data_IF_479822801903
#
_entry.id   IF_479822801903
#
_cell.length_a   1.000
_cell.length_b   1.000
_cell.length_c   1.000
_cell.angle_alpha   90.00
_cell.angle_beta   90.00
_cell.angle_gamma   90.00
#
_symmetry.space_group_name_H-M   'P 1'
#
loop_
_entity.id
_entity.type
_entity.pdbx_description
1 polymer ?
#
# COMPACT_ATOMS: atom_id res chain seq x y z
N UNK A 1 21.94 -6.87 -19.25
CA UNK A 1 20.55 -6.94 -18.09
C UNK A 1 19.70 -6.68 -18.49
N UNK A 2 18.92 -8.08 -17.87
CA UNK A 2 17.47 -8.64 -18.36
C UNK A 2 16.29 -7.73 -18.22
N UNK A 3 15.98 -7.54 -19.96
CA UNK A 3 14.87 -6.61 -19.68
C UNK A 3 13.55 -7.09 -18.78
N UNK A 4 13.42 -6.32 -18.17
CA UNK A 4 12.28 -7.02 -17.40
C UNK A 4 10.73 -6.74 -18.10
N UNK A 5 10.61 -7.61 -18.98
CA UNK A 5 8.87 -7.35 -19.78
C UNK A 5 7.87 -7.75 -18.70
N UNK A 6 7.14 -6.88 -18.47
CA UNK A 6 5.14 -6.98 -18.08
C UNK A 6 4.85 -7.79 -19.34
N UNK A 7 4.82 -8.60 -19.22
CA UNK A 7 3.80 -9.37 -20.29
C UNK A 7 2.68 -9.10 -18.85
N UNK A 8 1.74 -8.01 -20.02
CA UNK A 8 0.27 -8.22 -19.70
C UNK A 8 -0.58 -9.09 -19.26
N UNK A 9 0.16 -9.73 -17.61
CA UNK A 9 -0.84 -10.75 -17.30
C UNK A 9 -1.99 -9.84 -17.05
N UNK A 10 -3.27 -10.27 -17.12
CA UNK A 10 -4.44 -10.03 -16.65
C UNK A 10 -4.40 -9.90 -15.18
N UNK A 11 -5.15 -8.82 -14.43
CA UNK A 11 -6.01 -9.21 -13.06
C UNK A 11 -6.08 -10.39 -12.32
N UNK A 12 -6.60 -11.12 -13.18
CA UNK A 12 -6.94 -12.66 -12.89
C UNK A 12 -5.70 -13.50 -12.27
N UNK A 13 -4.27 -13.08 -12.47
CA UNK A 13 -3.33 -13.65 -11.74
C UNK A 13 -2.90 -13.57 -10.57
N UNK A 14 -3.32 -12.45 -10.03
CA UNK A 14 -3.32 -11.99 -9.05
C UNK A 14 -4.18 -12.38 -7.86
N UNK A 15 -3.71 -13.07 -7.04
CA UNK A 15 -4.48 -13.00 -5.16
C UNK A 15 -5.00 -11.98 -5.04
N UNK A 16 -6.56 -12.15 -4.39
CA UNK A 16 -7.31 -10.95 -4.15
C UNK A 16 -6.26 -10.31 -3.04
N UNK A 17 -6.39 -9.09 -2.59
CA UNK A 17 -5.49 -8.26 -1.56
C UNK A 17 -5.23 -8.62 -0.10
N UNK A 18 -6.45 -9.15 0.05
CA UNK A 18 -6.91 -9.80 1.51
C UNK A 18 -6.89 -10.93 1.74
N UNK A 19 -6.44 -11.92 0.71
CA UNK A 19 -6.19 -13.28 0.75
C UNK A 19 -4.44 -13.22 0.54
N UNK A 20 -3.66 -12.12 -0.27
CA UNK A 20 -2.53 -12.09 -0.56
C UNK A 20 -1.54 -11.94 0.55
N UNK A 21 -2.53 -11.02 1.77
CA UNK A 21 -1.83 -10.73 2.76
C UNK A 21 -1.56 -11.35 3.97
N UNK A 22 -2.52 -12.65 4.10
CA UNK A 22 -2.14 -13.66 4.55
C UNK A 22 -0.67 -14.11 4.92
N UNK A 23 -0.27 -14.01 5.92
CA UNK A 23 1.11 -14.40 6.04
C UNK A 23 1.69 -15.56 5.44
N UNK A 24 0.93 -16.97 5.28
CA UNK A 24 1.10 -17.75 4.31
C UNK A 24 1.17 -17.35 3.04
N UNK A 25 0.36 -16.62 2.20
CA UNK A 25 0.42 -17.08 0.97
C UNK A 25 1.42 -15.31 1.32
N UNK A 26 1.58 -14.49 1.35
CA UNK A 26 2.86 -13.60 1.56
C UNK A 26 3.54 -13.93 1.46
N UNK A 27 4.92 -14.63 2.51
CA UNK A 27 5.61 -15.84 2.18
C UNK A 27 5.72 -16.55 1.11
N UNK A 28 4.76 -16.97 0.68
CA UNK A 28 5.07 -17.72 -0.42
C UNK A 28 4.74 -16.94 -1.86
N UNK A 29 4.42 -15.47 -1.89
CA UNK A 29 4.78 -15.06 -2.74
C UNK A 29 6.27 -14.66 -2.70
N UNK A 30 6.58 -13.88 -1.97
CA UNK A 30 8.06 -13.55 -1.55
C UNK A 30 9.23 -13.98 -2.36
N UNK A 31 8.82 -15.41 -1.80
CA UNK A 31 10.00 -16.88 -2.59
C UNK A 31 9.82 -16.75 -4.14
N UNK A 32 9.08 -16.01 -4.58
CA UNK A 32 8.43 -15.76 -6.62
C UNK A 32 9.28 -14.30 -6.90
N UNK A 33 10.39 -14.37 -7.63
CA UNK A 33 11.05 -13.05 -8.58
C UNK A 33 9.87 -12.46 -8.83
N UNK A 34 9.06 -12.70 -9.71
CA UNK A 34 8.15 -12.16 -10.39
C UNK A 34 6.69 -11.29 -9.53
N UNK A 35 6.84 -11.81 -8.69
CA UNK A 35 5.64 -11.75 -7.08
C UNK A 35 6.01 -10.92 -6.23
N UNK A 36 7.08 -10.63 -5.90
CA UNK A 36 7.99 -10.19 -4.53
C UNK A 36 7.89 -8.71 -4.59
N UNK A 37 7.53 -8.61 -3.45
CA UNK A 37 7.01 -6.93 -2.71
C UNK A 37 8.47 -7.10 -2.15
N UNK A 38 9.33 -5.46 -2.82
CA UNK A 38 10.34 -4.74 -1.96
C UNK A 38 9.76 -3.81 -0.75
N UNK A 39 9.65 -4.64 0.14
CA UNK A 39 9.01 -3.70 1.76
C UNK A 39 9.84 -4.44 2.79
N UNK A 40 11.19 -4.71 2.48
CA UNK A 40 12.00 -5.37 4.03
C UNK A 40 11.75 -6.42 4.76
N UNK A 41 10.12 -7.07 4.61
CA UNK A 41 9.31 -7.64 5.69
C UNK A 41 9.88 -8.82 5.95
N UNK A 42 10.18 -9.43 4.62
CA UNK A 42 10.66 -11.02 4.22
C UNK A 42 11.72 -11.15 3.62
N UNK A 43 12.80 -12.00 4.55
CA UNK A 43 13.73 -12.58 3.29
C UNK A 43 14.31 -14.09 3.58
N UNK A 44 14.45 -14.83 2.04
CA UNK A 44 14.85 -16.50 1.96
C UNK A 44 16.03 -15.67 1.85
N UNK A 45 16.71 -16.67 1.93
CA UNK A 45 18.37 -16.55 1.42
C UNK A 45 18.77 -15.70 0.16
N UNK A 46 17.75 -16.64 -0.75
CA UNK A 46 18.04 -16.04 -2.16
C UNK A 46 17.57 -14.90 -2.40
N UNK A 47 16.87 -14.28 -1.94
CA UNK A 47 16.10 -13.10 -2.58
C UNK A 47 15.87 -12.48 -1.62
N UNK A 48 16.28 -10.73 -1.40
CA UNK A 48 16.69 -9.90 -0.59
C UNK A 48 15.26 -8.51 -0.79
N UNK A 49 14.41 -8.64 -0.12
CA UNK A 49 13.14 -7.56 -0.08
C UNK A 49 13.36 -6.58 0.50
N UNK A 50 14.74 -6.09 0.79
CA UNK A 50 15.04 -4.98 1.03
C UNK A 50 15.09 -3.81 0.01
N UNK A 51 13.98 -2.54 0.09
CA UNK A 51 14.38 -1.69 -1.23
C UNK A 51 15.02 -0.90 -1.09
N UNK A 52 15.53 -0.12 -1.67
CA UNK A 52 16.41 0.99 -1.70
C UNK A 52 15.95 2.17 -1.13
N UNK A 53 16.05 3.36 -0.20
CA UNK A 53 15.38 4.61 0.23
C UNK A 53 14.44 5.01 -0.86
N UNK A 54 13.16 5.34 -0.91
CA UNK A 54 11.80 5.45 -1.91
C UNK A 54 12.72 6.70 -2.73
N UNK A 55 12.96 7.67 -1.67
CA UNK A 55 13.52 9.02 -2.36
C UNK A 55 14.28 9.14 -3.34
N UNK A 56 15.27 7.88 -3.63
CA UNK A 56 16.48 7.38 -4.48
C UNK A 56 15.20 7.72 -5.78
N UNK A 57 14.05 6.83 -6.12
CA UNK A 57 12.90 6.90 -7.27
C UNK A 57 12.10 8.24 -7.55
N UNK A 58 11.46 8.91 -6.58
CA UNK A 58 11.33 10.46 -7.11
C UNK A 58 11.10 11.32 -5.76
N UNK A 59 11.82 12.45 -6.19
CA UNK A 59 11.66 13.58 -4.81
C UNK A 59 10.47 13.93 -3.86
N UNK A 60 9.37 13.56 -4.87
CA UNK A 60 7.78 13.83 -3.55
C UNK A 60 8.21 13.33 -2.36
N UNK A 61 8.33 11.62 -2.13
CA UNK A 61 9.06 11.46 -0.67
C UNK A 61 10.05 12.34 -0.05
N UNK A 62 10.84 12.32 -0.42
CA UNK A 62 11.59 13.70 0.05
C UNK A 62 10.75 14.85 0.33
N UNK A 63 10.43 15.64 -0.24
CA UNK A 63 9.94 16.98 0.28
C UNK A 63 8.57 16.40 0.73
N UNK A 64 7.83 15.21 0.84
CA UNK A 64 6.67 15.04 2.25
C UNK A 64 7.30 14.88 3.28
N UNK A 65 8.12 14.16 3.87
CA UNK A 65 8.89 14.07 5.20
C UNK A 65 9.43 15.23 5.09
N UNK A 66 10.50 15.98 4.11
CA UNK A 66 10.38 17.33 4.62
C UNK A 66 9.42 18.41 5.27
N UNK A 67 8.47 18.13 4.90
CA UNK A 67 7.75 19.12 5.23
C UNK A 67 7.24 18.38 5.88
N UNK A 68 6.92 17.32 6.75
CA UNK A 68 5.77 16.65 7.75
C UNK A 68 6.75 16.61 9.07
N UNK A 69 8.42 16.94 8.71
CA UNK A 69 9.37 17.00 9.70
C UNK A 69 9.11 17.88 10.22
N UNK A 70 9.11 19.56 9.64
CA UNK A 70 9.50 20.56 9.83
C UNK A 70 9.02 21.71 10.51
N UNK A 71 9.21 22.41 11.63
CA UNK A 71 8.64 22.97 12.93
C UNK A 71 7.53 23.51 12.08
N UNK A 72 7.38 23.72 10.92
CA UNK A 72 5.89 24.87 10.49
C UNK A 72 4.87 23.53 10.02
N UNK A 73 5.01 22.54 9.73
CA UNK A 73 3.97 21.46 10.47
C UNK A 73 3.64 21.21 11.60
N UNK A 74 2.49 22.01 12.08
CA UNK A 74 1.65 21.63 12.87
C UNK A 74 0.69 21.55 13.01
N UNK A 75 0.09 20.31 13.48
CA UNK A 75 -1.45 20.23 13.17
C UNK A 75 -2.53 21.34 13.90
N UNK A 76 -2.89 21.61 13.51
CA UNK A 76 -4.39 23.17 14.03
C UNK A 76 -5.15 21.99 14.90
N UNK A 77 -5.90 22.98 15.55
CA UNK A 77 -6.95 22.30 16.35
C UNK A 77 -8.14 21.41 15.34
N UNK A 78 -8.50 21.63 14.21
CA UNK A 78 -9.03 21.40 13.39
C UNK A 78 -8.86 19.90 13.15
N UNK A 79 -7.49 19.86 12.73
CA UNK A 79 -6.90 18.62 12.20
C UNK A 79 -6.37 17.60 13.47
N UNK A 80 -6.57 18.22 14.77
CA UNK A 80 -6.92 17.15 15.77
C UNK A 80 -8.63 16.50 16.05
N UNK A 81 -9.28 17.35 15.74
CA UNK A 81 -10.50 17.09 15.99
C UNK A 81 -10.84 16.24 14.81
N UNK A 82 -10.57 16.68 13.85
CA UNK A 82 -10.77 15.96 12.32
C UNK A 82 -9.84 14.36 12.70
N UNK A 83 -8.64 14.20 12.78
CA UNK A 83 -8.47 12.99 13.07
C UNK A 83 -8.66 12.30 14.15
N UNK A 84 -9.39 13.03 15.29
CA UNK A 84 -10.33 12.33 16.08
C UNK A 84 -11.23 11.49 15.78
N UNK A 85 -12.68 12.29 14.59
CA UNK A 85 -13.51 11.65 14.54
C UNK A 85 -12.95 10.78 13.71
N UNK A 86 -12.38 11.03 12.79
CA UNK A 86 -11.67 9.56 11.70
C UNK A 86 -11.52 8.84 12.58
N UNK A 87 -10.81 8.71 13.63
CA UNK A 87 -9.96 7.41 14.66
C UNK A 87 -11.39 6.84 15.72
N UNK A 88 -12.43 7.65 15.80
CA UNK A 88 -13.87 7.41 16.62
C UNK A 88 -14.50 6.53 15.54
N UNK A 89 -14.68 7.06 14.02
CA UNK A 89 -15.33 6.70 13.19
C UNK A 89 -14.18 4.98 12.54
N UNK A 90 -13.09 4.61 12.42
CA UNK A 90 -12.53 3.80 12.16
C UNK A 90 -12.28 2.85 13.08
N UNK A 91 -12.33 3.27 14.29
CA UNK A 91 -12.75 2.02 15.30
C UNK A 91 -14.00 1.51 15.72
N UNK A 92 -14.80 1.80 15.23
CA UNK A 92 -16.32 1.49 15.39
C UNK A 92 -16.31 0.27 14.74
N UNK A 93 -16.38 -1.49 15.38
CA UNK A 93 -16.68 -2.40 14.34
C UNK A 93 -17.95 -2.39 13.68
N UNK A 94 -18.16 -2.58 12.53
CA UNK A 94 -19.13 -2.24 11.35
C UNK A 94 -19.75 -3.46 11.49
N UNK A 95 -21.29 -3.49 11.78
CA UNK A 95 -22.19 -4.87 11.16
C UNK A 95 -21.74 -5.09 9.97
N UNK A 96 -21.41 -6.65 9.08
CA UNK A 96 -21.69 -6.97 8.05
C UNK A 96 -22.13 -6.24 6.78
N UNK A 97 -23.35 -5.03 7.12
CA UNK A 97 -24.22 -3.94 6.12
C UNK A 97 -23.25 -2.95 6.19
N UNK A 98 -22.49 -2.21 7.51
CA UNK A 98 -21.72 -1.02 6.86
C UNK A 98 -20.19 -1.54 6.98
N UNK A 99 -19.94 -2.66 6.96
CA UNK A 99 -18.47 -3.24 6.49
C UNK A 99 -18.37 -3.06 4.70
N UNK A 100 -19.13 -3.33 4.26
CA UNK A 100 -19.56 -2.67 2.56
C UNK A 100 -19.46 -1.19 2.42
N UNK A 101 -19.96 -0.45 3.16
CA UNK A 101 -20.09 0.86 2.96
C UNK A 101 -19.00 1.57 3.28
N UNK A 102 -18.15 1.12 4.27
CA UNK A 102 -16.60 1.85 4.42
C UNK A 102 -15.87 1.17 3.50
N UNK A 103 -15.66 -0.25 2.99
CA UNK A 103 -14.72 -0.70 2.64
C UNK A 103 -15.03 -0.51 1.10
N UNK A 104 -16.04 0.27 0.35
CA UNK A 104 -16.71 0.79 -1.05
C UNK A 104 -16.05 2.57 -0.81
N UNK A 105 -15.18 3.04 0.09
CA UNK A 105 -14.37 4.24 0.39
C UNK A 105 -12.87 3.95 0.28
N UNK A 106 -12.72 2.77 0.22
CA UNK A 106 -11.01 2.93 -0.70
C UNK A 106 -11.07 3.67 -1.82
N UNK A 107 -10.85 4.95 -0.92
CA UNK A 107 -10.56 6.35 -2.68
C UNK A 107 -9.61 5.94 -3.01
N UNK A 108 -9.26 5.16 -3.66
CA UNK A 108 -7.97 4.64 -4.33
C UNK A 108 -8.09 6.04 -5.70
N UNK A 109 -7.70 6.96 -5.33
CA UNK A 109 -7.42 8.55 -5.78
C UNK A 109 -5.50 7.28 -6.49
N UNK A 110 -5.24 7.76 -7.93
CA UNK A 110 -4.11 6.80 -8.70
C UNK A 110 -3.03 6.86 -7.67
N UNK A 111 -2.44 8.31 -7.19
CA UNK A 111 -1.83 8.24 -6.27
C UNK A 111 -1.91 8.00 -4.74
N UNK A 112 -3.04 7.78 -4.07
CA UNK A 112 -3.26 7.32 -2.83
C UNK A 112 -3.78 6.23 -2.89
N UNK A 113 -3.91 5.10 -2.04
CA UNK A 113 -4.35 4.01 -1.37
C UNK A 113 -4.51 3.73 -0.26
N UNK A 114 -5.85 3.50 0.76
CA UNK A 114 -6.50 3.79 1.95
C UNK A 114 -7.04 2.18 1.72
N UNK A 115 -6.62 1.77 3.23
CA UNK A 115 -6.97 0.47 3.49
C UNK A 115 -6.97 0.55 4.89
N UNK A 116 -8.17 0.56 5.56
CA UNK A 116 -8.39 0.65 6.98
C UNK A 116 -8.97 -1.32 7.11
N UNK A 117 -8.49 -1.64 8.50
CA UNK A 117 -8.93 -3.13 8.98
C UNK A 117 -10.47 -2.76 10.45
N UNK A 118 -10.75 -3.47 10.81
CA UNK A 118 -11.04 -3.29 12.13
C UNK A 118 -10.25 -3.72 13.53
N UNK A 119 -9.13 -4.07 13.03
CA UNK A 119 -7.88 -4.34 14.41
C UNK A 119 -6.40 -4.58 13.46
N UNK A 120 -5.24 -3.70 13.62
CA UNK A 120 -4.31 -4.71 12.75
C UNK A 120 -3.79 -5.93 13.55
N UNK A 121 -4.38 -6.87 12.40
CA UNK A 121 -3.86 -8.18 12.76
C UNK A 121 -5.26 -9.11 12.96
N UNK A 122 -6.22 -8.35 13.03
CA UNK A 122 -7.76 -9.16 12.93
C UNK A 122 -7.72 -10.03 11.20
N UNK A 123 -8.08 -11.43 11.58
CA UNK A 123 -8.79 -12.39 10.04
C UNK A 123 -7.09 -12.93 9.79
N UNK A 124 -6.20 -12.47 10.47
CA UNK A 124 -4.93 -13.24 9.90
C UNK A 124 -4.29 -12.45 8.79
N UNK A 125 -4.19 -11.51 8.36
CA UNK A 125 -3.97 -10.42 7.43
C UNK A 125 -3.59 -9.18 7.82
N UNK A 126 -2.29 -8.75 7.66
CA UNK A 126 -2.06 -7.78 7.86
C UNK A 126 -2.33 -5.75 6.89
N UNK A 127 -3.04 -5.23 7.60
CA UNK A 127 -3.32 -3.72 6.72
C UNK A 127 -2.05 -3.64 5.74
N UNK A 128 -1.39 -3.07 5.96
CA UNK A 128 -0.05 -2.42 5.07
C UNK A 128 0.09 -3.59 3.93
N UNK A 129 0.57 -4.88 4.28
CA UNK A 129 0.42 -5.54 3.13
C UNK A 129 -0.74 -5.81 2.24
N UNK A 130 -1.49 -5.56 2.73
CA UNK A 130 -2.94 -5.65 2.00
C UNK A 130 -3.01 -4.36 1.01
N UNK A 131 -2.82 -3.16 1.82
CA UNK A 131 -2.72 -1.88 0.86
C UNK A 131 -1.80 -2.08 -0.29
N UNK A 132 -0.45 -2.22 -0.02
CA UNK A 132 0.51 -3.12 -0.82
C UNK A 132 0.16 -4.16 -2.49
N UNK A 133 -0.77 -4.45 -1.95
CA UNK A 133 -1.16 -5.56 -2.86
C UNK A 133 -2.19 -4.91 -3.90
N UNK A 134 -3.38 -3.87 -2.67
CA UNK A 134 -4.06 -3.27 -3.56
C UNK A 134 -3.49 -2.09 -4.57
N UNK A 135 -2.64 -1.81 -3.98
CA UNK A 135 -1.83 -0.66 -4.93
C UNK A 135 -1.08 -1.47 -6.43
N UNK A 136 -0.41 -2.73 -6.12
CA UNK A 136 0.33 -3.34 -6.91
C UNK A 136 -1.24 -3.91 -8.00
N UNK A 137 -2.37 -4.42 -7.87
CA UNK A 137 -2.76 -4.61 -8.38
C UNK A 137 -3.96 -3.45 -9.42
N UNK A 138 -4.24 -2.21 -8.37
CA UNK A 138 -4.74 -1.02 -9.15
C UNK A 138 -3.77 -0.39 -10.45
N UNK A 139 -2.38 -0.50 -10.66
CA UNK A 139 -1.67 -0.48 -11.34
C UNK A 139 -1.25 -1.54 -12.46
N UNK A 140 -1.36 -2.53 -12.43
CA UNK A 140 -1.41 -3.60 -12.75
C UNK A 140 -2.48 -3.94 -14.12
N UNK A 141 -3.68 -3.45 -13.08
CA UNK A 141 -5.19 -3.41 -13.90
C UNK A 141 -4.69 -2.69 -15.63
N UNK A 142 -5.43 -3.47 -16.11
CA UNK A 142 -6.05 -3.05 -18.18
C UNK A 142 -5.88 -1.15 -18.16
N UNK A 143 -6.81 -0.43 -17.19
CA UNK A 143 -6.45 0.71 -17.69
C UNK A 143 -5.33 1.46 -16.85
N UNK A 144 -4.59 1.84 -16.20
CA UNK A 144 -3.37 1.77 -15.93
C UNK A 144 -1.97 1.50 -16.00
N UNK A 145 -2.25 -0.17 -16.79
CA UNK A 145 -0.94 -0.80 -17.49
C UNK A 145 -0.19 0.60 -18.91
N UNK A 146 -0.90 1.06 -19.41
CA UNK A 146 -0.15 2.33 -20.49
C UNK A 146 0.60 3.45 -19.35
N UNK A 147 -0.24 3.84 -17.93
CA UNK A 147 1.01 4.45 -17.31
C UNK A 147 1.85 4.15 -16.39
N UNK A 148 1.81 2.93 -16.08
CA UNK A 148 3.00 1.86 -15.49
C UNK A 148 4.25 2.18 -16.41
N UNK A 149 3.91 1.83 -17.55
CA UNK A 149 5.51 1.73 -18.76
C UNK A 149 5.62 3.08 -18.92
N UNK A 150 4.64 4.38 -18.56
CA UNK A 150 5.45 5.54 -18.70
C UNK A 150 5.80 6.18 -17.48
N UNK A 151 5.43 5.51 -16.39
CA UNK A 151 6.25 6.72 -15.11
C UNK A 151 6.20 5.29 -14.03
N UNK A 152 6.91 5.81 -12.71
CA UNK A 152 6.95 5.11 -11.85
C UNK A 152 6.41 4.85 -10.59
N UNK A 153 5.17 5.44 -11.03
CA UNK A 153 3.82 5.40 -10.32
C UNK A 153 4.10 5.36 -8.77
N UNK A 154 4.76 6.84 -8.26
CA UNK A 154 4.90 7.21 -6.93
C UNK A 154 3.28 7.06 -6.17
N UNK A 155 2.69 6.53 -5.61
CA UNK A 155 1.86 6.06 -4.41
C UNK A 155 1.92 6.18 -2.88
N UNK A 156 1.42 7.00 -2.48
CA UNK A 156 0.95 7.01 -0.93
C UNK A 156 0.10 5.31 -0.45
N UNK A 157 0.56 5.06 0.34
CA UNK A 157 -0.78 3.90 1.21
C UNK A 157 -1.00 4.49 2.84
N UNK A 158 -2.08 4.67 2.88
CA UNK A 158 -2.55 4.28 4.25
C UNK A 158 -2.76 3.24 4.56
N UNK A 159 -2.37 2.89 5.67
CA UNK A 159 -2.90 1.18 6.37
C UNK A 159 -3.31 1.70 7.64
N UNK A 160 -4.23 0.85 8.42
CA UNK A 160 -4.61 0.70 9.72
C UNK A 160 -5.71 0.09 10.00
N UNK A 161 -5.82 -0.06 11.64
CA UNK A 161 -6.90 -0.56 11.85
C UNK A 161 -6.97 -0.23 13.58
N UNK A 162 -8.21 -0.01 13.99
CA UNK A 162 -8.52 0.33 15.51
C UNK A 162 -7.51 1.67 15.42
N UNK A 163 -6.95 1.61 16.75
CA UNK A 163 -6.16 3.03 16.59
C UNK A 163 -5.21 3.35 16.26
N UNK A 164 -4.92 2.46 15.42
CA UNK A 164 -3.64 2.54 14.68
C UNK A 164 -3.21 2.66 13.45
N UNK A 165 -2.90 3.68 13.09
CA UNK A 165 -2.50 4.25 10.99
C UNK A 165 -0.97 3.97 10.91
N UNK A 166 -0.44 3.86 9.86
CA UNK A 166 0.68 3.54 9.51
C UNK A 166 0.60 4.49 7.59
N UNK A 167 1.67 5.17 7.41
CA UNK A 167 2.08 5.85 6.01
C UNK A 167 3.20 4.86 5.74
N UNK A 168 2.83 4.81 4.17
CA UNK A 168 3.87 4.03 3.56
C UNK A 168 3.70 4.53 2.03
N UNK A 169 5.06 4.30 1.35
CA UNK A 169 5.22 4.78 0.11
C UNK A 169 5.68 3.76 -0.85
N UNK A 170 4.82 3.44 -2.19
CA UNK A 170 5.56 2.32 -3.71
C UNK A 170 5.64 3.13 -4.42
N UNK A 171 6.31 2.69 -5.00
CA UNK A 171 6.85 2.73 -6.53
C UNK A 171 7.23 1.80 -7.39
N UNK A 172 7.00 1.65 -8.63
CA UNK A 172 7.39 0.36 -9.89
C UNK A 172 8.67 0.89 -10.17
N UNK A 173 9.85 -0.09 -10.03
CA UNK A 173 10.95 0.51 -10.13
C UNK A 173 11.57 -0.48 -11.83
N UNK A 174 10.65 -1.20 -12.26
CA UNK A 174 11.19 -1.53 -13.44
C UNK A 174 11.41 -0.73 -14.99
N UNK A 175 11.58 0.69 -14.17
CA UNK A 175 11.95 1.54 -15.67
C UNK A 175 12.98 1.69 -15.09
N UNK A 176 14.05 1.70 -14.31
CA UNK A 176 15.09 2.33 -13.64
C UNK A 176 16.48 0.75 -14.77
#
# INVERSE_FOLDING_TARGET
MPQYRFHGDPVRYWTKPSQGSKSTEYANAQGKRKKVIYDGRWAKSDVSTVAPPIQFFYPIFETFIHDVSGPHMKPTRDDIIDTQKFMHVASRIPDEGSRRSFNNKTVTYRTLDLELKRELGEGGSDASTQGELAMRRVWTDKVSANLVKKCCCPTLILAGGGPWLTVLGGVFTDKF
#
